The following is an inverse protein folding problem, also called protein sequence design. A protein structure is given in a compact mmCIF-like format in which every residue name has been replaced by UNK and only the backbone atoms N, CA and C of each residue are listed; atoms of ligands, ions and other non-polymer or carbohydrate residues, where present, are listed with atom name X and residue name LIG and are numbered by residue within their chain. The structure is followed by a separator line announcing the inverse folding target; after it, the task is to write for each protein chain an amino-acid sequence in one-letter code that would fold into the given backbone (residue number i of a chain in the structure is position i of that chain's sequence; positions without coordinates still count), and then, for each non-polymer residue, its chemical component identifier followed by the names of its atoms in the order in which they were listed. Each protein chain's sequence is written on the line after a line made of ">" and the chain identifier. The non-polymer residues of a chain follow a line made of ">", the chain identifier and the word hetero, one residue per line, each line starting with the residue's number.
data_IF_962308504505
#
_entry.id   IF_962308504505
#
_cell.length_a   1.000
_cell.length_b   1.000
_cell.length_c   1.000
_cell.angle_alpha   90.00
_cell.angle_beta   90.00
_cell.angle_gamma   90.00
#
_symmetry.space_group_name_H-M   'P 1'
#
loop_
_entity.id
_entity.type
_entity.pdbx_description
1 polymer ?
#
# COMPACT_ATOMS: atom_id res chain seq x y z
N UNK A 1 -46.67 20.69 -0.06
CA UNK A 1 -47.12 19.12 -0.08
C UNK A 1 -47.95 18.73 -1.44
N UNK A 2 -46.54 18.22 -2.28
CA UNK A 2 -46.73 17.60 -3.12
C UNK A 2 -45.74 16.30 -3.39
N UNK A 3 -46.40 15.42 -4.17
CA UNK A 3 -46.16 14.06 -3.61
C UNK A 3 -45.23 13.69 -4.18
N UNK A 4 -43.76 13.55 -3.75
CA UNK A 4 -42.47 12.48 -3.93
C UNK A 4 -43.18 10.91 -3.80
N UNK A 5 -43.37 10.31 -5.03
CA UNK A 5 -43.01 9.23 -5.55
C UNK A 5 -42.25 8.14 -5.59
N UNK A 6 -41.64 7.72 -4.56
CA UNK A 6 -40.34 6.95 -4.28
C UNK A 6 -41.39 5.64 -4.73
N UNK A 7 -40.57 4.82 -5.74
CA UNK A 7 -40.73 3.72 -5.96
C UNK A 7 -39.33 2.32 -5.59
N UNK A 8 -40.00 1.20 -5.00
CA UNK A 8 -38.78 0.20 -4.59
C UNK A 8 -38.73 -0.46 -6.07
N UNK A 9 -38.38 -1.34 -6.83
CA UNK A 9 -38.22 -2.40 -7.73
C UNK A 9 -37.39 -3.30 -7.29
N UNK A 10 -37.70 -4.74 -6.98
CA UNK A 10 -36.85 -5.73 -6.97
C UNK A 10 -36.71 -6.35 -8.53
N UNK A 11 -35.58 -6.26 -8.97
CA UNK A 11 -34.77 -6.20 -10.52
C UNK A 11 -35.26 -7.99 -10.76
N UNK A 12 -35.73 -8.79 -11.21
CA UNK A 12 -35.67 -9.65 -12.71
C UNK A 12 -35.12 -9.29 -13.68
N UNK A 13 -34.51 -9.83 -14.97
CA UNK A 13 -34.22 -9.13 -15.71
C UNK A 13 -35.28 -9.79 -16.98
N UNK A 14 -35.24 -9.17 -17.94
CA UNK A 14 -35.60 -9.42 -19.41
C UNK A 14 -35.62 -8.59 -20.59
N UNK A 15 -34.61 -9.01 -21.74
CA UNK A 15 -34.96 -8.96 -22.97
C UNK A 15 -34.75 -7.66 -23.93
N UNK A 16 -33.70 -7.02 -24.18
CA UNK A 16 -33.73 -6.48 -25.79
C UNK A 16 -34.41 -5.02 -26.03
N UNK A 17 -33.82 -3.98 -25.73
CA UNK A 17 -33.91 -2.91 -26.15
C UNK A 17 -32.66 -1.86 -26.65
N UNK A 18 -32.18 -2.10 -27.51
CA UNK A 18 -30.98 -1.57 -28.54
C UNK A 18 -31.12 0.11 -28.25
N UNK A 19 -30.24 1.18 -27.65
CA UNK A 19 -29.94 2.10 -27.67
C UNK A 19 -28.50 2.62 -27.83
N UNK A 20 -28.31 2.66 -28.88
CA UNK A 20 -26.77 3.55 -29.61
C UNK A 20 -26.49 4.24 -28.62
N UNK A 21 -25.50 3.96 -27.40
CA UNK A 21 -25.09 5.01 -26.60
C UNK A 21 -24.15 5.74 -27.47
N UNK A 22 -23.71 6.70 -27.47
CA UNK A 22 -22.80 7.52 -28.09
C UNK A 22 -21.68 6.80 -27.40
N UNK A 23 -20.38 6.53 -27.51
CA UNK A 23 -19.19 6.30 -27.08
C UNK A 23 -18.54 7.68 -26.45
N UNK A 24 -18.55 7.99 -25.45
CA UNK A 24 -17.75 9.01 -24.68
C UNK A 24 -16.97 8.19 -24.17
N UNK A 25 -16.35 7.30 -24.73
CA UNK A 25 -15.04 6.55 -24.30
C UNK A 25 -13.47 7.94 -24.63
N UNK A 26 -13.56 9.43 -23.36
CA UNK A 26 -12.32 9.40 -23.71
C UNK A 26 -11.12 8.00 -22.97
N UNK A 27 -10.59 7.72 -24.16
CA UNK A 27 -9.71 6.57 -23.73
C UNK A 27 -8.57 7.24 -23.11
N UNK A 28 -8.24 7.50 -21.92
CA UNK A 28 -7.60 7.48 -20.61
C UNK A 28 -6.02 7.09 -21.50
N UNK A 29 -4.85 7.97 -21.74
CA UNK A 29 -4.06 7.68 -22.04
C UNK A 29 -3.03 6.86 -20.89
N UNK A 30 -2.44 5.79 -21.32
CA UNK A 30 -1.92 4.84 -20.57
C UNK A 30 -0.45 5.40 -19.40
N UNK A 31 -0.28 6.90 -19.93
CA UNK A 31 0.41 7.65 -18.71
C UNK A 31 -0.80 8.49 -18.01
N UNK A 32 -1.86 8.73 -18.28
CA UNK A 32 -2.96 9.06 -17.74
C UNK A 32 -3.33 8.51 -16.73
N UNK A 33 -3.37 6.98 -16.56
CA UNK A 33 -4.03 5.91 -15.67
C UNK A 33 -2.95 5.85 -14.88
N UNK A 34 -1.63 6.10 -15.04
CA UNK A 34 -0.50 5.44 -14.08
C UNK A 34 -0.29 6.99 -13.28
N UNK A 35 -0.71 8.23 -13.27
CA UNK A 35 -0.62 9.29 -12.95
C UNK A 35 -1.63 9.22 -11.94
N UNK A 36 -2.88 8.81 -12.29
CA UNK A 36 -3.72 9.07 -11.30
C UNK A 36 -4.07 8.23 -10.28
N UNK A 37 -3.15 6.42 -10.18
CA UNK A 37 -3.22 5.52 -9.47
C UNK A 37 -2.26 5.83 -8.53
N UNK A 38 -0.73 6.26 -8.80
CA UNK A 38 -0.01 7.19 -7.64
C UNK A 38 -0.91 8.12 -6.42
N UNK A 39 -1.27 8.71 -7.78
CA UNK A 39 -2.02 10.29 -7.17
C UNK A 39 -3.06 9.97 -5.55
N UNK A 40 -4.44 8.80 -6.50
CA UNK A 40 -5.29 7.91 -5.44
C UNK A 40 -4.61 7.36 -4.14
N UNK A 41 -3.41 6.88 -4.30
CA UNK A 41 -2.84 5.90 -3.38
C UNK A 41 -2.09 7.04 -2.20
N UNK A 42 -1.69 8.26 -2.74
CA UNK A 42 -1.13 9.82 -1.64
C UNK A 42 -2.42 9.99 -1.27
N UNK A 43 -3.31 10.39 -1.80
CA UNK A 43 -4.54 10.96 -1.27
C UNK A 43 -5.33 10.28 0.05
N UNK A 44 -5.89 8.76 -0.38
CA UNK A 44 -5.39 7.66 0.18
C UNK A 44 -5.15 7.57 1.97
N UNK A 45 -3.53 7.62 1.65
CA UNK A 45 -3.01 7.88 2.81
C UNK A 45 -2.64 8.91 3.43
N UNK A 46 -2.74 10.51 3.30
CA UNK A 46 -2.89 11.31 3.69
C UNK A 46 -4.31 11.51 4.31
N UNK A 47 -5.51 11.34 3.63
CA UNK A 47 -6.83 11.40 4.55
C UNK A 47 -6.98 10.25 5.57
N UNK A 48 -6.79 9.18 5.67
CA UNK A 48 -6.60 8.30 6.27
C UNK A 48 -6.36 8.14 8.18
N UNK A 49 -6.93 8.08 8.65
CA UNK A 49 -6.56 8.51 10.31
C UNK A 49 -6.72 7.24 11.43
N UNK A 50 -7.24 6.01 10.34
CA UNK A 50 -7.67 4.83 11.23
C UNK A 50 -7.30 3.58 10.30
N UNK A 51 -6.98 2.43 10.48
CA UNK A 51 -7.03 1.07 9.60
C UNK A 51 -8.66 1.00 9.65
N UNK A 52 -8.58 0.32 8.13
CA UNK A 52 -10.11 0.15 7.75
C UNK A 52 -10.33 -1.61 8.09
N UNK A 53 -11.59 -1.13 8.70
CA UNK A 53 -12.08 -2.90 9.56
C UNK A 53 -12.06 -4.07 8.43
N UNK A 54 -12.08 -5.33 8.71
CA UNK A 54 -12.41 -6.33 7.46
C UNK A 54 -12.70 -7.54 8.18
N UNK A 55 -13.88 -8.08 7.51
CA UNK A 55 -14.85 -9.01 7.95
C UNK A 55 -13.99 -10.39 7.38
N UNK A 56 -13.63 -10.15 6.16
CA UNK A 56 -13.05 -11.33 5.41
C UNK A 56 -11.40 -11.91 6.07
N UNK A 57 -11.55 -13.32 5.89
CA UNK A 57 -10.60 -14.35 6.21
C UNK A 57 -9.02 -13.79 5.64
N UNK A 58 -8.38 -13.84 6.19
CA UNK A 58 -6.46 -13.77 5.95
C UNK A 58 -6.52 -15.40 5.30
N UNK A 59 -6.38 -15.37 3.79
CA UNK A 59 -5.51 -16.71 2.94
C UNK A 59 -4.08 -16.75 2.98
N UNK A 60 -3.73 -17.55 3.67
CA UNK A 60 -2.15 -17.85 3.83
C UNK A 60 -2.02 -19.32 3.15
N UNK A 61 -0.91 -18.63 2.07
CA UNK A 61 -0.09 -19.85 1.32
C UNK A 61 1.50 -19.73 1.49
N UNK A 62 1.70 -20.79 2.69
CA UNK A 62 3.16 -21.07 2.77
C UNK A 62 4.28 -21.55 1.78
N UNK A 63 5.53 -21.29 1.49
CA UNK A 63 6.39 -22.40 1.19
C UNK A 63 6.43 -23.48 1.17
N UNK A 64 6.11 -23.87 2.28
CA UNK A 64 6.21 -25.16 3.14
C UNK A 64 4.40 -25.12 3.76
N UNK A 65 4.20 -25.69 2.95
CA UNK A 65 2.31 -26.42 3.38
C UNK A 65 2.25 -27.26 4.71
N UNK A 66 3.46 -27.39 5.20
CA UNK A 66 3.89 -28.32 6.73
C UNK A 66 4.31 -27.29 7.39
N UNK A 67 4.21 -26.24 7.25
CA UNK A 67 4.44 -25.27 8.45
C UNK A 67 3.82 -25.36 9.52
N UNK A 68 3.64 -25.15 10.42
CA UNK A 68 2.53 -24.64 11.40
C UNK A 68 2.51 -22.99 11.19
N UNK A 69 1.02 -22.90 10.93
CA UNK A 69 0.51 -21.66 10.71
C UNK A 69 0.58 -20.55 11.97
N UNK A 70 1.67 -19.65 11.89
CA UNK A 70 1.52 -18.75 13.15
C UNK A 70 0.71 -17.08 13.02
N UNK A 71 -0.27 -17.24 13.91
CA UNK A 71 -0.57 -15.68 14.13
C UNK A 71 -1.10 -15.39 15.22
N UNK A 72 -0.64 -13.93 16.08
CA UNK A 72 -0.84 -13.44 17.03
C UNK A 72 -1.86 -12.33 16.97
N UNK A 73 -2.28 -12.12 18.57
CA UNK A 73 -3.23 -11.35 18.70
C UNK A 73 -2.85 -10.04 19.52
N UNK A 74 -1.58 -9.95 19.61
CA UNK A 74 -0.66 -9.02 20.36
C UNK A 74 0.92 -8.62 20.14
N UNK A 75 1.06 -7.39 20.29
CA UNK A 75 2.67 -7.44 19.98
C UNK A 75 3.72 -7.96 20.98
N UNK A 76 3.38 -8.19 21.99
CA UNK A 76 3.71 -8.66 22.95
C UNK A 76 4.19 -10.11 22.51
N UNK A 77 3.80 -10.90 21.50
CA UNK A 77 3.86 -12.37 21.11
C UNK A 77 4.93 -12.48 20.02
N UNK A 78 5.26 -11.22 19.55
CA UNK A 78 6.12 -10.86 18.85
C UNK A 78 7.56 -10.90 19.27
N UNK A 79 7.68 -10.84 20.47
CA UNK A 79 9.19 -10.62 21.39
C UNK A 79 9.86 -9.53 20.63
N UNK A 80 9.11 -8.26 20.48
CA UNK A 80 10.44 -7.00 19.45
C UNK A 80 11.60 -6.35 20.39
N UNK A 81 12.13 -6.10 19.67
CA UNK A 81 12.98 -5.31 20.77
C UNK A 81 12.49 -4.15 21.32
N UNK A 82 12.55 -4.17 23.26
CA UNK A 82 11.85 -3.15 24.07
C UNK A 82 11.78 -1.58 23.10
N UNK A 83 12.95 -0.90 22.30
CA UNK A 83 12.70 0.18 21.99
C UNK A 83 11.91 0.12 20.36
N UNK A 84 11.20 -0.79 19.50
CA UNK A 84 10.86 -1.26 18.50
C UNK A 84 9.39 -1.14 19.44
N UNK A 85 9.02 -2.22 20.41
CA UNK A 85 7.23 -2.10 20.97
C UNK A 85 6.84 -0.66 21.54
N UNK A 86 7.83 0.05 22.30
CA UNK A 86 7.88 1.19 22.72
C UNK A 86 6.98 2.28 21.17
N UNK A 87 8.23 2.37 20.51
CA UNK A 87 7.41 2.79 18.86
C UNK A 87 6.26 2.57 18.49
N UNK A 88 5.82 1.06 18.08
CA UNK A 88 4.99 0.68 18.40
C UNK A 88 3.39 1.34 19.14
N UNK A 89 3.37 1.73 20.36
CA UNK A 89 2.69 2.12 21.16
C UNK A 89 2.48 3.25 21.33
N UNK A 90 3.97 4.40 20.95
CA UNK A 90 3.78 5.64 20.38
C UNK A 90 2.82 6.29 19.43
N UNK A 91 2.65 5.57 18.84
CA UNK A 91 2.01 5.64 17.01
C UNK A 91 0.99 5.55 17.80
N UNK A 92 0.05 4.57 18.74
CA UNK A 92 -1.25 4.90 19.14
C UNK A 92 -1.27 3.01 18.84
N UNK A 93 -0.69 1.96 18.38
CA UNK A 93 -1.16 0.78 17.90
C UNK A 93 -0.91 0.16 18.78
N UNK A 94 -2.38 -0.61 19.62
CA UNK A 94 -2.80 -0.84 20.30
C UNK A 94 -2.56 -3.10 20.27
N UNK A 95 -3.01 -2.91 19.37
CA UNK A 95 -3.26 -4.81 18.83
C UNK A 95 -3.36 -4.72 17.55
N UNK A 96 -1.97 -5.65 16.76
CA UNK A 96 -2.04 -6.05 15.47
C UNK A 96 -3.00 -5.84 14.44
N UNK A 97 -3.00 -5.44 13.07
CA UNK A 97 -4.13 -5.47 12.58
C UNK A 97 -4.31 -6.87 11.75
N UNK A 98 -5.75 -7.30 11.29
CA UNK A 98 -5.82 -8.36 10.48
C UNK A 98 -4.62 -9.26 9.44
N UNK A 99 -4.03 -8.17 8.83
CA UNK A 99 -3.04 -8.76 7.84
C UNK A 99 -1.82 -8.88 8.75
N UNK A 100 -1.51 -7.85 10.04
CA UNK A 100 -0.16 -7.89 10.82
C UNK A 100 0.01 -9.00 11.45
N UNK A 101 -1.50 -9.86 12.53
CA UNK A 101 -1.78 -11.02 12.84
C UNK A 101 -1.07 -11.89 12.14
N UNK A 102 -0.82 -12.04 10.79
CA UNK A 102 0.16 -13.20 9.94
C UNK A 102 0.92 -12.89 9.40
N UNK A 103 1.36 -12.01 8.83
CA UNK A 103 2.55 -11.16 8.49
C UNK A 103 3.43 -11.22 9.43
N UNK A 104 3.53 -10.64 10.07
CA UNK A 104 4.42 -10.18 11.21
C UNK A 104 5.39 -11.40 11.79
N UNK A 105 4.77 -12.15 11.92
CA UNK A 105 5.35 -13.64 12.45
C UNK A 105 6.13 -14.15 11.51
N UNK A 106 6.00 -13.99 10.53
CA UNK A 106 6.40 -14.69 9.23
C UNK A 106 7.29 -13.97 9.00
N UNK A 107 7.46 -13.02 8.74
CA UNK A 107 8.64 -12.24 8.36
C UNK A 107 9.63 -12.08 9.42
N UNK A 108 9.33 -12.14 11.13
CA UNK A 108 10.15 -12.05 11.90
C UNK A 108 10.52 -13.31 12.07
N UNK A 109 10.14 -14.53 11.33
CA UNK A 109 10.48 -15.97 11.61
C UNK A 109 12.43 -16.02 11.53
N UNK A 110 12.82 -17.36 12.10
CA UNK A 110 14.49 -17.52 11.37
C UNK A 110 14.42 -18.79 11.20
N UNK A 111 14.40 -19.02 9.88
CA UNK A 111 15.59 -18.35 9.26
C UNK A 111 14.53 -17.36 8.34
N UNK A 112 14.71 -15.77 7.57
CA UNK A 112 14.23 -15.32 7.30
C UNK A 112 13.67 -15.55 6.38
N UNK A 113 12.04 -15.46 6.09
CA UNK A 113 11.22 -15.56 5.31
C UNK A 113 10.71 -14.64 3.94
N UNK A 114 10.65 -14.94 3.18
CA UNK A 114 10.56 -13.92 1.91
C UNK A 114 8.45 -14.08 1.68
N UNK A 115 7.90 -12.70 1.83
CA UNK A 115 6.79 -12.56 1.61
C UNK A 115 6.03 -11.71 0.54
N UNK A 116 5.43 -12.08 -0.06
CA UNK A 116 4.21 -10.99 -1.24
C UNK A 116 2.63 -10.86 -0.22
N UNK A 117 2.64 -10.09 0.35
CA UNK A 117 0.91 -9.20 0.75
C UNK A 117 0.55 -8.50 -0.18
N UNK A 118 -0.98 -9.37 -0.81
CA UNK A 118 -2.01 -8.68 -1.07
C UNK A 118 -2.98 -8.13 -0.04
N UNK A 119 -3.07 -7.05 0.63
CA UNK A 119 -4.53 -6.66 1.18
C UNK A 119 -4.66 -4.87 0.86
N UNK A 120 -6.03 -4.48 0.71
CA UNK A 120 -6.16 -3.09 0.54
C UNK A 120 -5.70 -1.93 1.12
N UNK A 121 -5.46 -0.98 0.71
CA UNK A 121 -4.91 -0.25 1.46
C UNK A 121 -5.29 0.78 2.85
N UNK A 122 -4.86 1.09 3.66
CA UNK A 122 -5.50 1.29 5.05
C UNK A 122 -5.38 0.07 6.01
N UNK A 123 -5.18 -1.19 5.52
CA UNK A 123 -4.83 -2.23 6.24
C UNK A 123 -3.96 -2.56 7.30
N UNK A 124 -2.77 -1.83 7.32
CA UNK A 124 -1.80 -1.28 7.86
C UNK A 124 -0.46 -2.13 7.26
N UNK A 125 -0.31 -2.72 6.23
CA UNK A 125 0.72 -2.77 5.91
C UNK A 125 2.06 -2.12 5.60
N UNK A 126 1.87 -0.65 5.47
CA UNK A 126 3.37 0.30 6.00
C UNK A 126 3.95 -0.12 7.14
N UNK A 127 3.27 -0.25 7.62
CA UNK A 127 3.33 -0.57 9.51
C UNK A 127 3.92 -1.85 9.83
N UNK A 128 3.08 -2.75 9.01
CA UNK A 128 3.89 -4.28 9.01
C UNK A 128 5.70 -4.12 8.52
N UNK A 129 6.29 -3.96 7.40
CA UNK A 129 6.93 -3.90 6.75
C UNK A 129 8.14 -3.06 7.37
N UNK A 130 7.45 -1.52 7.69
CA UNK A 130 8.46 -1.26 8.89
C UNK A 130 8.93 -1.62 9.92
N UNK A 131 7.79 -2.10 10.76
CA UNK A 131 8.39 -2.68 12.26
C UNK A 131 9.17 -3.80 11.42
N UNK A 132 9.09 -5.05 10.78
CA UNK A 132 9.84 -5.69 9.79
C UNK A 132 11.19 -5.47 9.47
N UNK A 133 11.79 -4.29 9.40
CA UNK A 133 12.77 -3.69 8.62
C UNK A 133 13.27 -3.40 10.00
N UNK A 134 12.58 -2.48 11.47
CA UNK A 134 13.16 -2.18 11.90
C UNK A 134 13.85 -3.21 13.38
N UNK A 135 12.97 -4.45 13.10
CA UNK A 135 13.59 -5.37 14.05
C UNK A 135 15.00 -6.08 13.42
N UNK A 136 15.27 -5.94 12.24
CA UNK A 136 16.34 -6.74 11.06
C UNK A 136 16.97 -5.57 11.41
N UNK A 137 17.38 -3.73 11.27
CA UNK A 137 18.42 -3.21 11.51
C UNK A 137 18.87 -3.41 12.60
N UNK A 138 20.42 -3.08 12.33
CA UNK A 138 21.33 -2.80 13.91
C UNK A 138 21.96 -1.77 13.69
N UNK A 139 21.78 -0.31 14.24
CA UNK A 139 22.01 0.64 14.32
C UNK A 139 23.51 1.06 14.54
N UNK A 140 24.33 0.44 15.04
CA UNK A 140 25.64 0.38 15.37
C UNK A 140 26.39 0.11 14.22
N UNK A 141 25.92 -0.31 13.12
CA UNK A 141 26.70 -0.52 11.81
C UNK A 141 26.08 0.40 10.92
N UNK A 142 27.16 1.22 10.70
CA UNK A 142 26.88 2.98 9.86
C UNK A 142 26.54 2.23 8.57
N UNK A 143 26.31 1.74 7.84
CA UNK A 143 25.64 1.56 6.41
C UNK A 143 24.46 0.59 6.09
N UNK A 144 24.28 1.15 4.93
CA UNK A 144 22.52 0.31 4.25
C UNK A 144 22.50 -0.94 4.74
N UNK A 145 21.49 -1.59 5.61
CA UNK A 145 21.03 -2.78 5.76
C UNK A 145 19.83 -2.67 5.20
N UNK A 146 18.58 -2.00 5.23
CA UNK A 146 17.29 -2.32 4.67
C UNK A 146 17.12 -0.98 3.75
N UNK A 147 16.32 -1.22 2.29
CA UNK A 147 15.95 -0.82 1.58
C UNK A 147 14.64 -1.13 1.06
N UNK A 148 13.89 0.20 0.63
CA UNK A 148 12.55 0.49 0.71
C UNK A 148 12.39 1.47 -0.58
N UNK A 149 11.59 0.58 -1.98
CA UNK A 149 10.90 1.06 -3.01
C UNK A 149 9.69 1.45 -3.02
N UNK A 150 10.00 3.16 -3.01
CA UNK A 150 8.63 3.38 -3.17
C UNK A 150 7.99 4.58 -4.64
N UNK A 151 6.79 4.01 -5.40
CA UNK A 151 7.30 4.30 -6.66
C UNK A 151 7.24 5.81 -7.08
N UNK A 152 6.96 6.56 -6.06
CA UNK A 152 6.76 8.47 -6.56
C UNK A 152 7.94 8.71 -5.17
N UNK A 153 8.22 9.75 -5.33
CA UNK A 153 8.57 10.51 -4.31
C UNK A 153 7.57 10.97 -2.59
N UNK A 154 6.53 11.85 -3.10
CA UNK A 154 5.61 11.63 -2.15
C UNK A 154 5.26 10.75 -0.98
N UNK A 155 5.14 9.62 -1.82
CA UNK A 155 4.61 8.25 -1.32
C UNK A 155 6.18 7.85 -0.59
N UNK A 156 7.35 7.86 -1.01
CA UNK A 156 8.64 7.63 -0.22
C UNK A 156 8.83 8.62 0.72
N UNK A 157 8.19 9.67 1.12
CA UNK A 157 8.36 10.99 2.22
C UNK A 157 7.14 9.82 2.98
N UNK A 158 6.16 9.55 3.16
CA UNK A 158 4.91 9.45 3.43
C UNK A 158 5.64 7.85 4.32
N UNK A 159 5.69 6.98 3.68
CA UNK A 159 6.85 5.73 4.46
C UNK A 159 7.93 6.18 5.39
N UNK A 160 8.92 6.88 4.61
CA UNK A 160 9.53 7.49 5.50
C UNK A 160 9.43 8.21 7.38
N UNK A 161 8.19 9.02 6.86
CA UNK A 161 7.94 9.56 8.37
C UNK A 161 7.34 8.38 9.31
N UNK A 162 6.87 6.90 8.57
CA UNK A 162 6.72 5.61 9.45
C UNK A 162 7.96 5.48 9.93
N UNK A 163 8.74 5.17 9.48
CA UNK A 163 9.83 5.05 9.49
C UNK A 163 10.37 5.51 10.62
N UNK A 164 10.40 6.63 10.80
CA UNK A 164 10.96 7.93 11.52
C UNK A 164 10.07 7.70 13.04
N UNK A 165 8.95 7.85 12.63
CA UNK A 165 7.86 7.51 14.11
C UNK A 165 8.34 6.46 14.88
N UNK A 166 8.16 5.30 13.61
CA UNK A 166 8.41 3.57 14.35
C UNK A 166 9.55 3.91 15.34
N UNK A 167 10.44 4.17 14.65
CA UNK A 167 11.73 4.16 14.82
C UNK A 167 12.53 5.09 15.69
N UNK A 168 11.65 5.97 16.25
CA UNK A 168 12.13 7.04 17.20
C UNK A 168 12.75 6.69 18.63
N UNK A 169 12.27 5.63 19.29
CA UNK A 169 13.08 5.16 20.20
C UNK A 169 14.50 4.42 19.97
N UNK A 170 14.93 4.64 18.67
CA UNK A 170 16.75 3.92 18.32
C UNK A 170 17.25 5.45 17.89
N UNK A 171 18.02 5.83 19.15
CA UNK A 171 18.78 7.24 19.03
C UNK A 171 19.85 7.54 17.90
N UNK A 172 20.40 5.98 17.35
CA UNK A 172 21.41 5.90 16.46
C UNK A 172 20.55 5.52 15.00
N UNK A 173 19.78 5.79 15.06
CA UNK A 173 19.22 5.13 13.72
C UNK A 173 18.85 5.83 12.79
N UNK A 174 18.93 6.43 11.50
CA UNK A 174 18.99 7.23 10.58
C UNK A 174 18.58 6.96 9.48
N UNK A 175 17.57 7.62 8.60
CA UNK A 175 16.95 7.52 7.22
C UNK A 175 17.56 8.33 6.02
N UNK A 176 17.82 7.72 4.93
CA UNK A 176 18.11 8.43 3.88
C UNK A 176 17.30 8.25 2.70
N UNK A 177 17.20 9.26 1.92
CA UNK A 177 16.14 10.07 0.80
C UNK A 177 16.97 9.58 -0.19
N UNK A 178 16.39 8.51 -0.83
CA UNK A 178 17.14 8.27 -2.12
C UNK A 178 16.15 8.64 -3.92
N UNK A 179 15.67 9.65 -3.60
CA UNK A 179 14.88 10.34 -4.21
C UNK A 179 15.65 11.30 -5.65
N UNK A 180 14.74 11.95 -6.70
CA UNK A 180 15.08 12.94 -7.14
C UNK A 180 15.29 13.97 -6.16
N UNK A 181 16.66 14.75 -6.87
CA UNK A 181 16.70 16.09 -6.05
C UNK A 181 17.73 16.26 -4.99
N UNK A 182 17.86 14.85 -4.39
CA UNK A 182 18.86 14.56 -3.04
C UNK A 182 20.25 14.41 -4.21
N UNK A 183 20.92 15.65 -3.67
CA UNK A 183 22.33 16.15 -4.28
C UNK A 183 23.19 14.79 -3.68
N UNK A 184 24.06 14.38 -3.60
CA UNK A 184 25.49 13.72 -3.01
C UNK A 184 26.58 13.51 -3.80
N UNK A 185 27.88 14.13 -3.30
CA UNK A 185 29.02 14.22 -3.23
C UNK A 185 29.47 13.03 -4.47
N UNK A 186 30.26 12.84 -5.27
CA UNK A 186 30.85 11.56 -5.96
C UNK A 186 31.98 11.01 -4.84
N UNK A 187 31.85 10.09 -4.27
CA UNK A 187 32.57 9.66 -3.56
C UNK A 187 31.82 9.48 -1.84
N UNK A 188 31.00 10.08 -1.56
CA UNK A 188 30.19 10.40 -0.64
C UNK A 188 29.31 8.61 -0.27
N UNK A 189 29.74 8.23 0.91
CA UNK A 189 28.80 6.86 1.29
C UNK A 189 27.94 7.21 1.96
N UNK A 190 26.69 6.47 2.14
CA UNK A 190 25.66 6.44 2.88
C UNK A 190 25.85 6.12 3.85
N UNK A 191 25.86 6.77 5.10
CA UNK A 191 26.25 5.81 6.50
C UNK A 191 24.96 5.18 7.22
N UNK A 192 23.43 5.64 6.85
CA UNK A 192 22.05 5.48 7.37
C UNK A 192 21.88 4.12 7.09
N UNK A 193 20.81 3.68 7.85
CA UNK A 193 21.04 2.14 8.11
C UNK A 193 19.63 2.15 7.11
N UNK A 194 18.81 2.82 7.10
CA UNK A 194 17.64 2.59 6.02
C UNK A 194 18.19 3.50 4.89
N UNK A 195 17.28 3.26 3.34
CA UNK A 195 17.44 3.70 2.85
C UNK A 195 15.95 3.77 2.31
N UNK A 196 15.25 4.74 1.83
CA UNK A 196 13.81 4.55 0.96
C UNK A 196 13.90 5.67 -0.06
N UNK A 197 13.40 5.31 -1.11
CA UNK A 197 13.85 5.56 -2.79
C UNK A 197 13.11 5.22 -4.01
N UNK A 198 13.04 6.41 -4.81
CA UNK A 198 12.66 5.88 -6.16
C UNK A 198 13.41 5.06 -7.12
N UNK A 199 12.47 3.61 -7.89
CA UNK A 199 13.46 2.66 -8.52
C UNK A 199 14.62 3.24 -9.67
N UNK A 200 14.45 4.52 -9.88
CA UNK A 200 15.56 5.19 -10.95
C UNK A 200 16.60 5.87 -9.42
N UNK A 201 16.41 6.69 -8.79
CA UNK A 201 17.57 7.38 -8.00
C UNK A 201 18.06 5.48 -7.15
N UNK A 202 17.74 5.20 -6.63
CA UNK A 202 18.01 4.15 -5.76
C UNK A 202 18.76 3.00 -6.73
N UNK A 203 18.62 3.06 -7.87
CA UNK A 203 19.53 2.32 -9.18
C UNK A 203 20.84 2.79 -9.26
N UNK A 204 21.06 4.33 -9.18
CA UNK A 204 21.94 4.82 -9.86
C UNK A 204 22.57 5.13 -8.31
N UNK A 205 22.44 5.12 -7.43
CA UNK A 205 22.61 4.99 -6.06
C UNK A 205 23.47 4.09 -5.91
N UNK A 206 23.27 2.50 -6.09
CA UNK A 206 23.63 1.29 -6.06
C UNK A 206 24.71 1.04 -7.30
N UNK A 207 24.43 1.42 -8.62
CA UNK A 207 25.34 1.18 -9.56
C UNK A 207 26.12 2.29 -10.28
N UNK A 208 25.94 3.11 -10.24
CA UNK A 208 26.51 3.98 -10.76
C UNK A 208 27.73 4.97 -10.00
N UNK A 209 26.72 5.72 -8.97
CA UNK A 209 27.47 6.35 -8.15
C UNK A 209 28.17 5.87 -6.92
N UNK A 210 27.65 4.72 -6.86
CA UNK A 210 27.90 3.68 -5.53
C UNK A 210 28.00 4.17 -4.02
N UNK A 211 27.05 4.89 -3.64
CA UNK A 211 27.13 4.99 -2.54
C UNK A 211 26.23 4.59 -1.49
N UNK A 212 25.86 3.40 -2.28
CA UNK A 212 25.23 1.83 -1.48
C UNK A 212 26.06 1.12 -2.07
N UNK A 213 26.50 -0.04 -0.75
CA UNK A 213 26.61 -1.78 -1.36
C UNK A 213 25.61 -2.20 -1.34
N UNK A 214 24.99 -2.77 -2.21
CA UNK A 214 23.88 -3.72 -2.06
C UNK A 214 24.12 -5.17 -1.22
N UNK A 215 25.68 -5.31 -1.32
CA UNK A 215 25.61 -6.40 -0.52
C UNK A 215 25.89 -6.64 0.78
N UNK A 216 24.94 -5.65 1.28
CA UNK A 216 25.10 -5.42 2.46
C UNK A 216 23.53 -5.59 3.25
N UNK A 217 22.73 -5.51 1.92
CA UNK A 217 21.14 -5.27 2.44
C UNK A 217 20.99 -6.66 2.84
N UNK A 218 20.16 -6.48 4.34
CA UNK A 218 19.81 -7.56 5.14
C UNK A 218 17.46 -8.16 4.47
N UNK A 219 16.94 -6.55 4.34
CA UNK A 219 15.90 -6.72 4.19
C UNK A 219 15.74 -5.54 2.75
N UNK A 220 14.70 -5.94 1.96
CA UNK A 220 14.38 -5.46 0.65
C UNK A 220 13.33 -5.38 0.63
N UNK A 221 12.45 -4.00 0.57
CA UNK A 221 10.84 -3.90 0.49
C UNK A 221 10.30 -3.21 -1.14
N UNK A 222 9.18 -3.97 -1.74
CA UNK A 222 8.91 -3.16 -2.51
C UNK A 222 6.88 -2.44 -2.19
N UNK A 223 7.34 -1.23 -2.10
CA UNK A 223 5.43 -0.96 -1.70
C UNK A 223 4.65 -0.37 -2.72
N UNK A 224 3.49 -0.71 -2.92
CA UNK A 224 2.49 -0.21 -3.68
C UNK A 224 2.85 -1.14 -5.21
N UNK A 225 3.11 -2.07 -5.16
CA UNK A 225 4.02 -2.91 -6.78
C UNK A 225 2.68 -2.94 -7.84
N UNK A 226 1.37 -2.56 -7.77
CA UNK A 226 0.39 -2.16 -8.14
C UNK A 226 0.77 -1.09 -8.73
N UNK A 227 0.83 0.48 -8.44
CA UNK A 227 1.80 1.86 -8.52
C UNK A 227 2.98 1.50 -9.23
N UNK A 228 3.87 0.33 -8.67
CA UNK A 228 5.06 0.65 -9.26
C UNK A 228 5.09 -0.44 -10.56
N UNK A 229 4.31 -1.32 -10.96
CA UNK A 229 4.31 -1.82 -12.46
C UNK A 229 3.61 -0.74 -13.39
N UNK A 230 2.96 -0.03 -12.88
CA UNK A 230 1.85 1.21 -13.82
C UNK A 230 3.34 1.79 -14.22
N UNK A 231 3.91 2.43 -13.17
CA UNK A 231 5.09 3.26 -13.84
C UNK A 231 5.91 2.74 -14.98
N UNK A 232 6.16 3.55 -15.89
CA UNK A 232 7.36 3.45 -16.84
C UNK A 232 8.56 3.84 -16.36
N UNK A 233 9.03 1.57 -16.81
CA UNK A 233 10.56 1.36 -16.61
C UNK A 233 10.31 0.92 -15.30
N UNK A 234 9.75 1.59 -14.06
CA UNK A 234 9.95 1.50 -12.62
C UNK A 234 10.04 -0.23 -12.38
N UNK A 235 9.40 -1.30 -13.23
CA UNK A 235 9.16 -2.70 -13.38
C UNK A 235 10.75 -2.99 -13.76
N UNK A 236 11.37 -2.82 -14.66
CA UNK A 236 12.65 -2.92 -15.07
C UNK A 236 14.03 -2.71 -14.02
N UNK A 237 13.37 -1.46 -13.66
CA UNK A 237 14.67 -0.33 -12.68
C UNK A 237 14.98 -1.41 -11.39
N UNK A 238 13.03 -1.71 -10.58
CA UNK A 238 13.17 -2.69 -9.55
C UNK A 238 13.75 -4.13 -9.61
N UNK A 239 13.44 -4.68 -10.71
CA UNK A 239 14.32 -6.21 -10.53
C UNK A 239 15.38 -6.27 -11.06
N UNK A 240 16.53 -4.45 -11.82
CA UNK A 240 17.75 -4.72 -11.76
C UNK A 240 18.04 -4.29 -9.88
N UNK A 241 17.73 -3.45 -9.23
CA UNK A 241 18.18 -3.83 -8.04
C UNK A 241 18.36 -4.75 -7.42
N UNK A 242 17.20 -5.85 -7.21
CA UNK A 242 16.85 -6.91 -6.55
C UNK A 242 18.05 -7.83 -7.22
N UNK A 243 18.13 -7.69 -8.22
CA UNK A 243 19.37 -8.77 -8.60
C UNK A 243 21.35 -8.14 -8.15
N UNK A 244 20.99 -7.08 -7.80
CA UNK A 244 22.01 -6.66 -7.15
C UNK A 244 22.34 -7.00 -5.61
N UNK A 245 21.31 -7.74 -5.39
CA UNK A 245 21.50 -7.61 -3.37
C UNK A 245 21.72 -9.55 -3.37
N UNK A 246 22.32 -9.60 -1.91
CA UNK A 246 22.70 -10.66 -1.56
C UNK A 246 21.69 -12.10 -2.08
N UNK A 247 21.69 -13.03 -1.81
CA UNK A 247 20.54 -14.13 -1.78
C UNK A 247 19.79 -14.68 -0.40
N UNK A 248 20.64 -14.11 0.48
CA UNK A 248 19.90 -14.25 1.75
C UNK A 248 19.47 -12.96 2.44
N UNK A 249 19.10 -12.20 1.48
CA UNK A 249 18.18 -10.74 1.58
C UNK A 249 16.77 -11.10 1.72
N UNK A 250 16.46 -10.98 2.99
CA UNK A 250 14.83 -11.06 2.82
C UNK A 250 13.97 -9.91 1.44
N UNK A 251 13.10 -10.62 1.44
CA UNK A 251 12.70 -10.28 -0.13
C UNK A 251 10.96 -10.09 0.30
N UNK A 252 10.34 -8.36 0.49
CA UNK A 252 9.44 -8.09 1.14
C UNK A 252 8.31 -7.67 -0.38
N UNK A 253 7.23 -7.58 -0.72
CA UNK A 253 6.22 -7.03 -1.99
C UNK A 253 5.05 -6.95 -1.36
N UNK A 254 4.45 -5.84 -1.24
CA UNK A 254 3.12 -5.54 -1.08
C UNK A 254 2.77 -4.75 -1.78
N UNK A 255 0.87 -5.20 -2.16
CA UNK A 255 0.11 -4.42 -3.00
C UNK A 255 -1.10 -4.32 -2.34
N UNK A 256 -1.79 -3.48 -3.47
CA UNK A 256 -3.28 -3.21 -2.98
C UNK A 256 -4.24 -4.12 -3.84
N UNK A 257 -3.67 -4.36 -5.45
CA UNK A 257 -3.95 -5.61 -6.33
C UNK A 257 -3.54 -6.02 -6.60
N UNK A 258 -3.75 -7.64 -6.95
CA UNK A 258 -2.66 -8.14 -7.58
C UNK A 258 -3.76 -9.00 -8.95
N UNK A 259 -3.57 -7.99 -9.83
CA UNK A 259 -4.11 -8.11 -11.01
C UNK A 259 -2.72 -8.94 -12.21
N UNK A 260 -2.69 -9.71 -12.75
CA UNK A 260 -2.26 -10.65 -13.46
C UNK A 260 -1.16 -10.59 -13.83
N UNK A 261 -0.82 -8.83 -13.82
CA UNK A 261 0.74 -7.99 -14.37
C UNK A 261 1.55 -8.24 -13.13
N UNK A 262 0.84 -7.34 -11.89
CA UNK A 262 1.41 -7.56 -10.34
C UNK A 262 1.95 -9.02 -10.34
N UNK A 263 1.14 -9.72 -10.51
CA UNK A 263 1.45 -11.46 -9.46
C UNK A 263 2.31 -11.97 -10.55
N UNK A 264 2.62 -11.53 -12.09
CA UNK A 264 4.06 -12.03 -12.92
C UNK A 264 5.29 -11.34 -12.46
N UNK A 265 4.95 -9.89 -12.13
CA UNK A 265 6.05 -8.90 -11.75
C UNK A 265 6.45 -9.36 -10.35
N UNK A 266 5.80 -9.62 -9.19
CA UNK A 266 5.80 -9.97 -8.12
C UNK A 266 6.85 -11.11 -7.94
N UNK A 267 6.74 -12.36 -8.97
CA UNK A 267 6.69 -13.85 -8.85
C UNK A 267 8.65 -13.64 -9.34
N UNK A 268 8.67 -12.05 -10.00
CA UNK A 268 10.04 -12.27 -10.69
C UNK A 268 10.86 -11.45 -9.71
N UNK A 269 10.14 -10.75 -9.05
CA UNK A 269 11.00 -9.98 -7.74
C UNK A 269 11.71 -10.66 -6.57
N UNK A 270 10.36 -11.90 -6.05
CA UNK A 270 10.34 -12.72 -4.50
C UNK A 270 10.27 -14.15 -4.92
N UNK A 271 11.80 -14.37 -4.46
CA UNK A 271 12.03 -16.00 -4.84
C UNK A 271 11.83 -17.02 -3.72
N UNK A 272 10.83 -17.88 -3.80
CA UNK A 272 10.24 -18.67 -3.23
C UNK A 272 9.69 -18.04 -1.83
N UNK A 273 8.55 -17.31 -2.49
CA UNK A 273 7.57 -16.21 -1.52
C UNK A 273 6.69 -17.40 -0.92
N UNK A 274 6.21 -16.95 0.51
CA UNK A 274 5.41 -17.14 0.84
C UNK A 274 4.01 -16.02 0.72
N UNK A 275 2.84 -16.48 0.92
CA UNK A 275 2.07 -15.71 -0.11
C UNK A 275 0.33 -15.10 1.25
N UNK A 276 0.17 -14.13 1.64
CA UNK A 276 -0.59 -13.82 2.28
C UNK A 276 -2.57 -13.00 1.36
N UNK A 277 -2.73 -13.22 1.14
CA UNK A 277 -4.02 -12.47 0.93
C UNK A 277 -5.01 -12.47 1.58
N UNK A 278 -5.30 -11.09 1.59
CA UNK A 278 -6.68 -10.81 1.79
C UNK A 278 -7.77 -10.13 1.23
N UNK A 279 -8.64 -10.69 0.99
CA UNK A 279 -9.98 -10.44 0.15
C UNK A 279 -10.06 -8.90 0.22
N UNK A 280 -10.56 -7.87 -0.44
CA UNK A 280 -11.11 -6.73 -0.46
C UNK A 280 -12.61 -7.46 -0.22
N UNK A 281 -12.82 -6.13 1.14
CA UNK A 281 -14.23 -6.09 1.48
C UNK A 281 -14.98 -5.85 0.72
N UNK A 282 -15.98 -6.72 -0.39
CA UNK A 282 -17.29 -5.88 -1.26
C UNK A 282 -17.99 -5.41 -0.26
N UNK A 283 -17.86 -3.45 -0.28
CA UNK A 283 -18.74 -2.88 -0.23
C UNK A 283 -20.16 -3.83 -0.38
N UNK A 284 -21.05 -4.57 0.24
CA UNK A 284 -22.08 -4.49 -0.45
C UNK A 284 -23.17 -3.37 -0.41
N UNK A 285 -24.09 -3.05 -1.47
CA UNK A 285 -25.08 -2.29 -1.45
C UNK A 285 -26.24 -2.34 -0.38
N UNK A 286 -26.07 -3.10 0.54
CA UNK A 286 -27.37 -3.64 1.01
C UNK A 286 -27.28 -2.70 2.43
N UNK A 287 -26.89 -2.14 2.63
CA UNK A 287 -27.47 -0.96 3.95
C UNK A 287 -27.34 0.45 2.84
N UNK A 288 -26.92 0.78 1.58
CA UNK A 288 -27.32 2.23 0.79
C UNK A 288 -28.22 2.03 -0.26
N UNK A 289 -29.69 2.81 0.22
CA UNK A 289 -30.62 2.86 -0.34
C UNK A 289 -30.41 3.68 -1.26
N UNK A 290 -30.41 2.83 -2.58
CA UNK A 290 -30.39 3.59 -3.74
C UNK A 290 -31.54 4.39 -4.52
N UNK A 291 -31.43 5.61 -5.15
CA UNK A 291 -32.73 6.61 -5.55
C UNK A 291 -32.23 7.44 -6.57
N UNK A 292 -33.19 7.57 -7.61
CA UNK A 292 -33.21 8.63 -8.78
C UNK A 292 -33.88 9.41 -8.83
N UNK A 293 -33.72 11.24 -9.17
CA UNK A 293 -34.60 11.85 -9.75
C UNK A 293 -34.75 12.14 -10.96
N UNK A 294 -35.93 11.99 -11.70
CA UNK A 294 -35.79 12.60 -12.99
C UNK A 294 -36.18 14.24 -13.40
N UNK A 295 -35.07 14.40 -13.93
CA UNK A 295 -35.09 15.99 -14.37
C UNK A 295 -35.09 16.03 -15.84
N UNK A 296 -35.79 17.14 -15.94
CA UNK A 296 -35.75 17.34 -17.45
C UNK A 296 -34.66 18.26 -18.07
N UNK A 297 -33.95 18.83 -17.09
CA UNK A 297 -33.13 19.79 -17.48
C UNK A 297 -32.16 20.40 -15.85
N UNK A 298 -31.24 21.00 -15.88
CA UNK A 298 -29.81 21.62 -14.85
C UNK A 298 -31.15 22.36 -13.44
N UNK A 299 -31.51 23.19 -13.94
CA UNK A 299 -32.54 23.89 -13.12
C UNK A 299 -33.20 22.89 -12.09
N UNK A 300 -33.70 22.21 -12.77
CA UNK A 300 -34.84 20.87 -12.08
C UNK A 300 -34.00 20.14 -11.06
N UNK A 301 -33.05 19.78 -11.72
CA UNK A 301 -32.13 19.30 -10.90
C UNK A 301 -31.37 19.78 -9.50
N UNK A 302 -31.29 21.09 -9.89
CA UNK A 302 -31.23 22.26 -8.88
C UNK A 302 -31.94 22.42 -8.22
N UNK A 303 -33.66 22.52 -8.61
CA UNK A 303 -34.49 22.28 -7.58
C UNK A 303 -34.84 21.37 -6.72
N UNK A 304 -34.44 20.00 -7.31
CA UNK A 304 -34.74 18.39 -6.93
C UNK A 304 -33.70 18.51 -5.99
N UNK A 305 -32.55 18.36 -6.15
CA UNK A 305 -31.66 18.97 -4.69
C UNK A 305 -32.05 19.86 -3.64
N UNK A 306 -32.39 20.91 -3.67
CA UNK A 306 -32.30 21.73 -2.61
C UNK A 306 -33.93 21.05 -2.24
N UNK A 307 -35.21 20.81 -2.29
CA UNK A 307 -36.06 19.57 -1.80
C UNK A 307 -35.65 18.54 -1.19
N UNK A 308 -34.80 18.12 -1.11
CA UNK A 308 -34.11 16.61 -0.81
C UNK A 308 -33.51 17.22 0.52
N UNK A 309 -32.36 18.41 0.72
CA UNK A 309 -31.78 19.29 1.59
C UNK A 309 -32.78 19.70 2.48
N UNK A 310 -34.47 19.84 2.06
CA UNK A 310 -35.10 20.76 3.22
C UNK A 310 -36.03 19.50 3.41
N UNK A 311 -35.93 18.29 3.25
CA UNK A 311 -37.01 17.37 3.48
C UNK A 311 -36.36 16.31 4.16
N UNK A 312 -34.80 15.95 4.04
CA UNK A 312 -34.52 15.09 4.96
C UNK A 312 -33.33 15.82 5.94
N UNK A 313 -33.06 15.19 6.69
CA UNK A 313 -32.03 15.51 8.06
C UNK A 313 -30.57 15.44 7.83
N UNK A 314 -29.72 16.04 6.95
CA UNK A 314 -28.33 15.40 6.26
C UNK A 314 -27.60 16.21 7.12
N UNK A 315 -26.53 15.47 7.51
CA UNK A 315 -25.13 15.56 8.03
C UNK A 315 -23.99 16.29 7.61
N UNK A 316 -23.69 14.79 6.96
CA UNK A 316 -22.65 15.66 5.65
C UNK A 316 -23.55 14.55 4.35
N UNK A 317 -22.91 15.12 3.01
CA UNK A 317 -23.50 14.83 2.25
C UNK A 317 -22.25 15.24 0.62
N UNK A 318 -21.89 14.19 -0.24
CA UNK A 318 -21.30 14.39 -1.22
C UNK A 318 -21.66 14.54 -2.10
N UNK A 319 -21.35 15.10 -3.37
CA UNK A 319 -22.02 15.80 -4.92
C UNK A 319 -20.74 16.00 -5.73
N UNK A 320 -21.37 14.69 -6.22
CA UNK A 320 -20.71 14.79 -7.90
C UNK A 320 -20.72 14.91 -9.15
N UNK A 321 -20.06 16.14 -9.57
CA UNK A 321 -20.71 16.96 -10.93
C UNK A 321 -19.63 16.30 -12.33
N UNK A 322 -20.18 16.12 -13.35
CA UNK A 322 -19.46 15.79 -14.37
C UNK A 322 -18.56 17.25 -14.68
#
# INVERSE_FOLDING_TARGET
>A
LSTLHLKDEKTKPDANGAVVKADDNVEKTEDEEKEDRAAQSLLNKLIRSNLVDTTNQVEVLQRDPTSPLYSVKSFEELRLKPQLLQGVYAMGFNRPSKIQENALPMMLAEPPQNLIAQSQSGTGKTAAFVLAMLSRVEPGNKYPQCLCLSPTYELALQTGKVIEQMGNFYPELKLAYAVRGNKLERGQKISEQIVIGTPGTVLDWCSKLKFIDPKKIKVFVLDEADVMIATQGHQDQSIRIQRMLPRDCQMLLFSATFEDSVWKFAQKVVPDPNIIKLKREEETLDTIKQYYVLCSNRDEKFRALCNIYGAITIAQAMIFCH
#
